data_IF_085946169734
#
_entry.id   IF_085946169734
#
_cell.length_a   1.000
_cell.length_b   1.000
_cell.length_c   1.000
_cell.angle_alpha   90.00
_cell.angle_beta   90.00
_cell.angle_gamma   90.00
#
_symmetry.space_group_name_H-M   'P 1'
#
loop_
_entity.id
_entity.type
_entity.pdbx_description
1 polymer ?
#
# COMPACT_ATOMS: atom_id res chain seq x y z
N UNK A 1 -4.39 11.64 -7.25
CA UNK A 1 -4.94 10.58 -6.42
C UNK A 1 -3.78 9.70 -5.59
N UNK A 2 -2.87 9.83 -5.92
CA UNK A 2 -1.78 9.16 -5.78
C UNK A 2 -0.90 10.17 -4.17
N UNK A 3 -0.93 11.14 -3.58
CA UNK A 3 -0.60 12.00 -3.33
C UNK A 3 -1.63 12.10 -1.72
N UNK A 4 -2.78 11.32 -2.07
CA UNK A 4 -3.59 11.11 -0.87
C UNK A 4 -3.69 9.51 -0.24
N UNK A 5 -3.30 8.50 -1.45
CA UNK A 5 -3.10 7.10 -1.07
C UNK A 5 -1.53 7.19 0.14
N UNK A 6 -0.57 8.15 -0.53
CA UNK A 6 0.92 8.25 0.41
C UNK A 6 0.83 9.11 1.70
N UNK A 7 -0.40 9.97 1.85
CA UNK A 7 -0.68 10.24 3.27
C UNK A 7 -1.35 9.24 3.82
N UNK A 8 -2.36 8.87 3.02
CA UNK A 8 -3.06 7.34 3.94
C UNK A 8 -1.96 6.78 4.24
N UNK A 9 -1.08 6.30 3.99
CA UNK A 9 0.17 5.24 4.08
C UNK A 9 1.31 5.73 5.05
N UNK A 10 1.13 7.15 5.24
CA UNK A 10 2.03 8.02 5.65
C UNK A 10 1.24 7.73 7.41
N UNK A 11 0.00 8.02 7.50
CA UNK A 11 -0.75 7.95 8.33
C UNK A 11 -0.85 6.15 9.20
N UNK A 12 -1.08 5.25 8.17
CA UNK A 12 -0.74 3.97 8.36
C UNK A 12 0.89 3.66 9.23
N UNK A 13 1.69 4.08 8.56
CA UNK A 13 2.91 4.12 9.31
C UNK A 13 3.05 4.82 10.73
N UNK A 14 2.83 5.88 10.90
CA UNK A 14 2.90 7.04 12.16
C UNK A 14 1.38 6.11 13.15
N UNK A 15 0.46 5.87 12.92
CA UNK A 15 -0.42 6.21 13.46
C UNK A 15 -0.81 4.20 14.30
N UNK A 16 -1.00 3.07 13.13
CA UNK A 16 -0.89 1.74 12.88
C UNK A 16 -0.17 1.06 13.58
N UNK A 17 1.31 1.26 12.64
CA UNK A 17 2.49 0.24 13.11
C UNK A 17 3.18 0.99 13.98
N UNK A 18 3.39 2.01 13.78
CA UNK A 18 3.85 3.26 15.56
C UNK A 18 5.60 2.99 14.46
N UNK A 19 6.04 2.96 13.09
CA UNK A 19 7.63 2.79 12.85
C UNK A 19 7.75 4.21 12.28
N UNK A 20 9.00 4.60 12.41
CA UNK A 20 9.40 5.68 12.20
C UNK A 20 9.75 5.68 10.46
N UNK A 21 8.96 6.93 9.68
CA UNK A 21 8.66 6.19 7.90
C UNK A 21 9.91 7.39 7.23
N UNK A 22 10.21 7.21 6.56
CA UNK A 22 10.94 8.31 5.25
C UNK A 22 10.48 8.11 3.80
N UNK A 23 9.90 9.13 3.07
CA UNK A 23 9.70 9.12 1.57
C UNK A 23 11.01 9.43 0.73
N UNK A 24 11.08 8.17 0.28
CA UNK A 24 12.15 8.05 -0.65
C UNK A 24 11.64 8.14 -2.31
N UNK A 25 12.93 8.37 -2.61
CA UNK A 25 12.63 8.86 -4.28
C UNK A 25 13.35 7.18 -5.15
N UNK A 26 12.67 6.63 -6.04
CA UNK A 26 12.43 6.10 -7.24
C UNK A 26 13.75 5.40 -7.09
N UNK A 27 13.71 3.85 -7.48
CA UNK A 27 12.95 3.15 -7.58
C UNK A 27 13.15 2.19 -6.17
N UNK A 28 12.20 1.25 -5.77
CA UNK A 28 12.12 0.10 -4.87
C UNK A 28 13.28 -1.30 -5.32
N UNK A 29 14.04 -1.07 -3.87
CA UNK A 29 15.42 -1.60 -3.98
C UNK A 29 15.78 -3.30 -3.40
N UNK A 30 13.98 -3.81 -3.22
CA UNK A 30 14.28 -4.95 -2.81
C UNK A 30 12.70 -5.81 -3.49
N UNK A 31 13.28 -7.34 -3.33
CA UNK A 31 11.94 -7.89 -3.49
C UNK A 31 10.95 -7.83 -2.89
N UNK A 32 9.59 -7.49 -3.73
CA UNK A 32 8.33 -6.49 -3.32
C UNK A 32 6.79 -7.47 -3.77
N UNK A 33 6.25 -7.77 -2.71
CA UNK A 33 4.68 -8.43 -2.80
C UNK A 33 3.72 -7.47 -2.73
N UNK A 34 2.73 -7.13 -3.84
CA UNK A 34 2.01 -6.84 -3.94
C UNK A 34 0.75 -7.17 -4.11
N UNK A 35 -0.07 -6.21 -3.57
CA UNK A 35 -1.74 -6.14 -3.67
C UNK A 35 -2.33 -4.98 -4.63
N UNK A 36 -3.46 -5.12 -4.96
CA UNK A 36 -3.96 -4.11 -5.81
C UNK A 36 -5.53 -3.90 -5.13
N UNK A 37 -6.02 -2.46 -5.57
CA UNK A 37 -7.37 -1.80 -5.25
C UNK A 37 -7.75 -1.01 -6.36
N UNK A 38 -8.86 -1.51 -7.31
CA UNK A 38 -8.95 -0.61 -8.28
C UNK A 38 -10.07 0.16 -7.33
N UNK A 39 -9.89 1.66 -7.72
CA UNK A 39 -10.52 2.65 -7.39
C UNK A 39 -11.03 3.33 -7.96
N UNK A 40 -12.55 3.84 -8.10
CA UNK A 40 -13.73 4.95 -9.00
C UNK A 40 -13.35 5.91 -8.59
N UNK A 41 -13.33 7.22 -9.16
CA UNK A 41 -13.67 9.04 -8.61
C UNK A 41 -13.42 9.22 -9.73
N UNK A 42 -14.72 10.04 -9.90
CA UNK A 42 -15.04 11.08 -11.07
C UNK A 42 -15.28 10.75 -12.33
N UNK A 43 -15.51 9.55 -12.60
CA UNK A 43 -15.86 8.58 -13.53
C UNK A 43 -14.69 8.42 -14.70
N UNK A 44 -13.71 8.11 -13.96
CA UNK A 44 -12.41 6.98 -13.85
C UNK A 44 -12.05 6.01 -13.12
N UNK A 45 -11.63 5.01 -13.73
CA UNK A 45 -10.91 3.96 -12.98
C UNK A 45 -9.45 4.09 -12.73
N UNK A 46 -8.79 3.81 -11.65
CA UNK A 46 -7.42 3.74 -11.12
C UNK A 46 -7.12 2.46 -10.81
N UNK A 47 -5.69 2.21 -10.77
CA UNK A 47 -5.79 0.68 -9.74
C UNK A 47 -4.59 1.38 -9.13
N UNK A 48 -4.43 1.23 -7.20
CA UNK A 48 -4.13 1.67 -6.75
C UNK A 48 -3.04 0.30 -6.27
N UNK A 49 -1.63 0.17 -6.43
CA UNK A 49 -0.87 -0.72 -5.75
C UNK A 49 -0.10 -0.68 -4.38
N UNK A 50 -0.48 -1.40 -3.38
CA UNK A 50 0.28 -1.31 -2.28
C UNK A 50 1.37 -2.78 -2.75
N UNK A 51 2.70 -2.31 -2.35
CA UNK A 51 3.61 -3.56 -1.98
C UNK A 51 4.58 -3.18 -0.69
N UNK A 52 4.85 -4.54 -0.21
CA UNK A 52 5.95 -4.75 1.10
C UNK A 52 6.85 -5.51 0.12
N UNK A 53 7.79 -4.99 1.02
CA UNK A 53 9.34 -6.00 0.99
C UNK A 53 8.90 -6.97 1.64
N UNK A 54 9.88 -8.38 2.32
CA UNK A 54 9.48 -9.50 3.32
C UNK A 54 9.75 -8.62 4.43
N UNK A 55 10.32 -8.09 4.84
CA UNK A 55 10.87 -7.19 5.98
C UNK A 55 9.86 -6.75 6.38
N UNK A 56 9.15 -5.61 5.80
CA UNK A 56 8.27 -5.01 6.26
C UNK A 56 6.93 -5.79 6.55
N UNK A 57 6.48 -6.69 5.63
CA UNK A 57 5.28 -7.54 5.70
C UNK A 57 5.39 -8.36 7.15
N UNK A 58 6.61 -8.94 7.01
CA UNK A 58 6.97 -9.63 8.64
C UNK A 58 6.97 -9.16 9.96
N UNK A 59 7.16 -7.36 9.91
CA UNK A 59 7.21 -6.66 10.34
C UNK A 59 5.75 -5.84 11.27
N UNK A 60 4.79 -6.54 10.05
CA UNK A 60 3.36 -5.98 10.33
C UNK A 60 2.77 -6.97 10.57
N UNK A 61 2.85 -8.24 10.15
CA UNK A 61 2.21 -9.54 11.13
C UNK A 61 2.71 -9.64 12.37
N UNK A 62 3.94 -9.41 12.67
CA UNK A 62 4.28 -9.74 13.85
C UNK A 62 3.37 -8.29 15.05
N UNK A 63 2.94 -6.94 14.60
CA UNK A 63 2.37 -6.32 15.35
C UNK A 63 1.47 -6.44 15.62
N UNK A 64 0.21 -7.66 14.43
CA UNK A 64 -0.90 -7.56 14.66
C UNK A 64 -1.27 -9.08 14.95
N UNK A 65 -0.72 -9.80 14.62
CA UNK A 65 -0.71 -11.08 14.72
C UNK A 65 0.30 -11.95 15.84
N UNK A 66 1.36 -11.06 16.47
CA UNK A 66 2.20 -11.39 17.68
C UNK A 66 3.29 -12.80 17.06
N UNK A 67 3.23 -12.88 15.40
CA UNK A 67 3.89 -14.21 15.05
C UNK A 67 5.59 -13.72 14.49
N UNK A 68 6.46 -14.16 15.15
CA UNK A 68 8.05 -13.99 14.84
C UNK A 68 8.58 -14.06 13.36
N UNK A 69 7.58 -15.31 12.92
CA UNK A 69 7.62 -16.25 11.60
C UNK A 69 6.22 -16.19 11.32
N UNK A 70 6.05 -15.60 9.84
CA UNK A 70 4.73 -16.01 9.31
C UNK A 70 5.10 -16.84 7.61
N UNK A 71 4.13 -17.65 7.33
CA UNK A 71 3.77 -18.37 6.21
C UNK A 71 3.48 -17.54 5.55
N UNK A 72 3.73 -17.89 4.03
CA UNK A 72 3.45 -16.94 2.76
C UNK A 72 1.97 -16.89 2.59
N UNK A 73 1.13 -17.76 2.80
CA UNK A 73 -0.39 -17.39 2.98
C UNK A 73 -0.93 -16.23 3.83
N UNK A 74 -0.42 -16.44 5.38
CA UNK A 74 -0.44 -15.35 6.53
C UNK A 74 -0.06 -13.93 5.59
N UNK A 75 1.37 -13.71 5.54
CA UNK A 75 1.92 -12.67 4.90
C UNK A 75 1.24 -11.80 3.75
N UNK A 76 0.57 -13.05 2.58
CA UNK A 76 -0.10 -12.29 1.40
C UNK A 76 -1.79 -12.12 2.39
N UNK A 77 -2.09 -12.98 3.18
CA UNK A 77 -3.20 -12.14 3.66
C UNK A 77 -3.21 -10.38 4.37
N UNK A 78 -2.16 -10.74 5.14
CA UNK A 78 -1.70 -9.31 5.68
C UNK A 78 -0.99 -8.20 4.94
N UNK A 79 -0.28 -8.56 3.58
CA UNK A 79 -0.57 -7.77 2.56
C UNK A 79 -2.38 -7.08 1.81
N UNK A 80 -2.94 -8.16 1.64
CA UNK A 80 -4.70 -7.58 1.32
C UNK A 80 -4.77 -6.34 2.16
N UNK A 81 -4.79 -7.10 3.46
CA UNK A 81 -5.27 -6.60 4.54
C UNK A 81 -4.72 -5.23 4.67
N UNK A 82 -3.34 -5.14 4.92
CA UNK A 82 -2.50 -3.90 5.04
C UNK A 82 -3.27 -2.32 3.25
N UNK A 83 -3.26 -3.42 2.67
CA UNK A 83 -3.50 -2.04 1.07
C UNK A 83 -5.25 -2.10 1.69
N UNK A 84 -6.12 -2.87 2.09
CA UNK A 84 -7.49 -2.39 2.44
C UNK A 84 -7.70 -1.33 3.41
N UNK A 85 -6.84 -1.13 4.46
CA UNK A 85 -6.34 0.11 5.51
C UNK A 85 -5.99 1.25 4.61
N UNK A 86 -4.46 1.30 4.28
CA UNK A 86 -4.25 2.21 3.32
C UNK A 86 -5.33 2.73 2.45
N UNK A 87 -6.03 2.29 1.68
CA UNK A 87 -6.36 2.53 0.78
C UNK A 87 -7.90 2.98 0.78
N UNK A 88 -8.53 2.13 1.87
CA UNK A 88 -9.75 2.56 2.83
C UNK A 88 -9.46 4.03 3.90
N UNK A 89 -8.55 4.08 4.45
CA UNK A 89 -7.97 5.10 4.81
C UNK A 89 -7.80 6.54 3.57
N UNK A 90 -7.26 6.49 3.01
CA UNK A 90 -7.18 7.23 1.34
C UNK A 90 -8.90 7.84 1.09
N UNK A 91 -9.91 6.86 1.07
CA UNK A 91 -10.59 6.92 0.53
C UNK A 91 -11.95 8.15 1.86
N UNK A 92 -11.55 7.52 3.16
CA UNK A 92 -11.90 8.65 4.04
C UNK A 92 -11.53 10.18 3.93
N UNK A 93 -9.77 9.96 3.53
CA UNK A 93 -9.14 11.44 3.61
C UNK A 93 -9.54 12.22 2.23
N UNK A 94 -9.90 11.76 1.03
CA UNK A 94 -10.43 12.17 0.07
C UNK A 94 -11.89 12.44 0.67
N UNK A 95 -12.91 12.25 0.84
CA UNK A 95 -13.93 12.84 1.24
C UNK A 95 -13.68 14.02 2.16
N UNK A 96 -13.12 13.69 3.38
CA UNK A 96 -12.78 14.84 4.62
C UNK A 96 -11.97 15.74 4.43
N UNK A 97 -10.96 15.84 3.24
CA UNK A 97 -9.98 17.14 3.29
C UNK A 97 -10.11 17.47 1.97
N UNK A 98 -10.89 16.70 1.07
CA UNK A 98 -10.26 16.93 -0.68
C UNK A 98 -11.95 17.04 -1.37
N UNK A 99 -12.75 17.03 -0.75
CA UNK A 99 -14.39 17.05 -1.21
C UNK A 99 -14.15 15.49 -2.27
N UNK A 100 -13.83 14.85 -2.78
CA UNK A 100 -13.60 13.97 -3.23
C UNK A 100 -14.00 12.55 -3.10
N UNK A 101 -15.26 12.09 -3.74
CA UNK A 101 -15.65 10.55 -3.96
C UNK A 101 -14.69 9.49 -3.64
N UNK A 102 -14.43 8.31 -3.28
CA UNK A 102 -13.98 7.33 -4.21
C UNK A 102 -14.18 6.27 -3.88
N UNK A 103 -15.19 5.37 -4.84
CA UNK A 103 -15.32 4.09 -4.52
C UNK A 103 -14.08 3.21 -4.91
N UNK A 104 -13.86 1.90 -3.81
CA UNK A 104 -12.96 0.78 -3.64
C UNK A 104 -13.22 -0.56 -4.13
N UNK A 105 -12.40 -1.32 -4.43
CA UNK A 105 -12.94 -2.68 -4.80
C UNK A 105 -12.36 -3.51 -3.55
N UNK A 106 -12.40 -4.81 -3.37
CA UNK A 106 -11.56 -5.30 -2.64
C UNK A 106 -10.20 -5.53 -3.27
N UNK A 107 -9.34 -5.85 -1.99
CA UNK A 107 -8.02 -6.07 -2.50
C UNK A 107 -7.42 -7.45 -3.24
N UNK A 108 -6.72 -7.28 -4.09
CA UNK A 108 -5.87 -8.57 -5.18
C UNK A 108 -4.97 -8.88 -4.85
N UNK A 109 -4.23 -9.88 -4.61
CA UNK A 109 -2.52 -10.37 -4.74
C UNK A 109 -2.28 -10.16 -6.14
N UNK A 110 -0.73 -9.82 -6.48
CA UNK A 110 0.03 -9.52 -7.94
C UNK A 110 0.96 -10.81 -7.47
N UNK A 111 1.21 -11.56 -8.67
CA UNK A 111 2.22 -12.54 -8.40
C UNK A 111 3.23 -11.62 -9.55
N UNK A 112 3.20 -10.52 -10.19
CA UNK A 112 3.73 -10.02 -11.14
C UNK A 112 4.86 -8.85 -10.40
N UNK A 113 5.95 -8.68 -11.13
CA UNK A 113 6.53 -7.87 -10.29
C UNK A 113 6.39 -5.96 -10.73
N UNK A 114 6.97 -5.39 -10.38
CA UNK A 114 6.56 -4.01 -10.40
C UNK A 114 7.23 -3.39 -12.04
N UNK A 115 7.85 -3.86 -12.40
CA UNK A 115 8.46 -3.66 -13.87
C UNK A 115 7.29 -4.38 -14.84
N UNK A 116 6.22 -5.05 -14.38
CA UNK A 116 5.43 -5.77 -15.46
C UNK A 116 4.46 -4.85 -15.15
N UNK A 117 4.10 -4.52 -14.37
CA UNK A 117 3.32 -3.40 -13.81
C UNK A 117 2.87 -2.49 -14.84
N UNK A 118 3.97 -1.74 -14.87
CA UNK A 118 4.30 -0.76 -15.30
C UNK A 118 2.81 0.49 -14.91
N UNK A 119 3.10 1.24 -13.46
CA UNK A 119 2.48 2.03 -12.97
C UNK A 119 3.08 3.41 -14.15
N UNK A 120 1.98 4.55 -13.84
CA UNK A 120 1.71 5.68 -14.26
C UNK A 120 2.58 6.56 -12.99
N UNK A 121 2.02 6.58 -12.43
CA UNK A 121 2.64 6.69 -10.81
C UNK A 121 3.32 6.12 -9.76
N UNK A 122 4.34 6.44 -9.14
CA UNK A 122 5.53 5.75 -8.11
C UNK A 122 5.40 6.66 -6.57
N UNK A 123 5.55 5.73 -5.71
CA UNK A 123 6.18 6.48 -4.47
C UNK A 123 6.56 5.33 -3.87
N UNK A 124 7.60 5.44 -3.12
CA UNK A 124 8.63 4.62 -2.02
C UNK A 124 8.43 5.19 -1.03
N UNK A 125 8.20 4.64 0.65
CA UNK A 125 8.32 5.17 1.93
C UNK A 125 9.53 3.69 2.36
N UNK A 126 10.43 4.36 2.73
CA UNK A 126 11.35 3.34 4.20
C UNK A 126 10.73 3.54 4.93
N UNK A 127 10.26 1.89 6.19
CA UNK A 127 9.98 1.66 7.42
C UNK A 127 11.42 1.21 8.40
N UNK A 128 11.53 1.90 8.56
CA UNK A 128 12.96 0.88 9.35
C UNK A 128 14.25 0.37 8.44
N UNK A 129 14.65 -0.92 8.39
CA UNK A 129 15.11 -1.67 7.22
C UNK A 129 13.58 -2.36 6.24
N UNK A 130 12.41 -1.91 5.85
CA UNK A 130 11.70 -2.22 5.50
C UNK A 130 11.05 -1.19 3.67
N UNK A 131 10.45 -1.59 3.53
CA UNK A 131 10.05 -0.31 2.13
C UNK A 131 8.71 -1.10 1.37
N UNK A 132 7.55 0.47 1.54
CA UNK A 132 6.20 0.23 1.41
C UNK A 132 6.57 0.84 -0.01
N UNK A 133 5.84 0.65 -0.99
CA UNK A 133 5.82 0.64 -2.28
C UNK A 133 4.32 1.24 -2.72
N UNK A 134 3.75 2.23 -2.97
CA UNK A 134 2.55 2.66 -3.39
C UNK A 134 2.60 3.17 -5.07
N UNK A 135 1.80 2.40 -6.08
CA UNK A 135 1.42 2.82 -7.26
C UNK A 135 0.42 3.27 -7.62
N UNK A 136 0.45 3.74 -8.71
CA UNK A 136 -1.14 4.15 -9.19
C UNK A 136 -1.17 3.74 -11.20
N UNK A 137 -1.82 3.45 -11.47
CA UNK A 137 -1.81 3.46 -12.89
C UNK A 137 -3.58 3.34 -13.18
N UNK A 138 -4.10 4.12 -14.22
CA UNK A 138 -5.28 4.46 -14.95
C UNK A 138 -5.65 2.98 -16.21
N UNK A 139 -6.59 2.89 -16.09
CA UNK A 139 -7.39 1.72 -16.63
C UNK A 139 -8.02 2.32 -17.58
#
# INVERSE_FOLDING_TARGET
>A
MLPIIVEAAANFCLHQIRLPYEITELPPKKRTLFAFIDIESNGSTHRAYIGCDPTLIQAIAEIFLGEDESDEQTLTDMLLETANMIVGSAKVLAAEAYDTSMMIATPFFVSEELSQIRPDELQCIGINDGELTIALKRL
#
